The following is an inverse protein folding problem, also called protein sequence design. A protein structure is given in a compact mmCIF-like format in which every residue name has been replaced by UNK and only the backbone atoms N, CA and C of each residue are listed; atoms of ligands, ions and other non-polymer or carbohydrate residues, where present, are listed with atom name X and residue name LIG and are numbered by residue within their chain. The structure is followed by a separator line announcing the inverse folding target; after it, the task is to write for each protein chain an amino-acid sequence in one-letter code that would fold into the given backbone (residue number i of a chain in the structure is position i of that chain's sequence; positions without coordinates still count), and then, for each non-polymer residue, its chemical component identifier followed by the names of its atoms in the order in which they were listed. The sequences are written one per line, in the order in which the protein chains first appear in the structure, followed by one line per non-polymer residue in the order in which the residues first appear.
data_IF_799176994499
#
_entry.id   IF_799176994499
#
_cell.length_a   1.000
_cell.length_b   1.000
_cell.length_c   1.000
_cell.angle_alpha   90.00
_cell.angle_beta   90.00
_cell.angle_gamma   90.00
#
_symmetry.space_group_name_H-M   'P 1'
#
loop_
_entity.id
_entity.type
_entity.pdbx_description
1 polymer ?
#
# COMPACT_ATOMS: atom_id res chain seq x y z
N UNK A 1 6.99 3.14 11.86
CA UNK A 1 5.52 3.69 12.57
C UNK A 1 4.73 3.07 10.74
N UNK A 2 4.57 4.43 9.87
CA UNK A 2 3.82 4.49 8.77
C UNK A 2 3.96 3.21 7.77
N UNK A 3 5.52 2.38 7.61
CA UNK A 3 5.92 1.30 7.05
C UNK A 3 5.44 0.44 7.92
N UNK A 4 5.12 0.15 9.04
CA UNK A 4 4.29 -1.05 9.57
C UNK A 4 2.54 -0.73 9.44
N UNK A 5 2.44 0.47 9.73
CA UNK A 5 0.77 0.73 9.49
C UNK A 5 0.43 0.40 8.27
N UNK A 6 1.15 0.52 7.20
CA UNK A 6 1.17 -0.58 5.77
C UNK A 6 0.92 -1.44 5.87
N UNK A 7 2.04 -2.05 6.12
CA UNK A 7 2.42 -3.62 6.08
C UNK A 7 0.97 -3.90 6.75
N UNK A 8 0.89 -3.83 8.26
CA UNK A 8 -0.23 -4.48 8.83
C UNK A 8 -1.45 -4.32 8.23
N UNK A 9 -2.07 -3.51 7.30
CA UNK A 9 -2.82 -3.12 6.57
C UNK A 9 -3.09 -4.19 5.32
N UNK A 10 -1.90 -4.09 5.02
CA UNK A 10 -1.81 -5.18 3.57
C UNK A 10 -1.97 -6.55 4.05
N UNK A 11 -0.97 -7.03 5.14
CA UNK A 11 -1.32 -8.49 5.44
C UNK A 11 -2.65 -8.55 6.37
N UNK A 12 -3.54 -7.66 6.90
CA UNK A 12 -4.88 -8.20 7.24
C UNK A 12 -5.35 -8.29 5.99
N UNK A 13 -5.82 -7.26 5.08
CA UNK A 13 -6.18 -7.53 3.62
C UNK A 13 -6.02 -8.84 3.20
N UNK A 14 -4.95 -9.43 2.64
CA UNK A 14 -4.40 -10.60 2.70
C UNK A 14 -5.03 -11.87 3.69
N UNK A 15 -4.90 -11.89 4.36
CA UNK A 15 -5.28 -12.63 5.43
C UNK A 15 -6.97 -12.70 5.01
N UNK A 16 -8.07 -11.76 4.93
CA UNK A 16 -9.25 -11.34 4.18
C UNK A 16 -9.55 -11.98 3.30
N UNK A 17 -8.48 -12.44 2.31
CA UNK A 17 -8.84 -12.51 0.62
C UNK A 17 -8.56 -13.88 0.85
N UNK A 18 -7.52 -14.64 1.66
CA UNK A 18 -7.50 -16.21 2.09
C UNK A 18 -8.70 -16.55 2.06
N UNK A 19 -9.42 -16.11 3.00
CA UNK A 19 -10.80 -16.46 3.40
C UNK A 19 -11.45 -16.89 2.32
N UNK A 20 -11.83 -15.59 1.99
CA UNK A 20 -12.57 -15.04 0.46
C UNK A 20 -12.15 -16.08 -0.26
N UNK A 21 -10.84 -16.26 -0.60
CA UNK A 21 -10.69 -17.23 -1.42
C UNK A 21 -10.76 -18.90 -1.36
N UNK A 22 -10.79 -19.37 -0.19
CA UNK A 22 -11.65 -20.55 0.29
C UNK A 22 -12.94 -20.96 0.41
N UNK A 23 -13.21 -19.54 0.43
CA UNK A 23 -15.20 -19.29 0.29
C UNK A 23 -14.95 -19.64 -1.39
N UNK A 24 -14.42 -19.02 -1.98
CA UNK A 24 -14.93 -19.15 -3.42
C UNK A 24 -14.95 -21.23 -3.75
N UNK A 25 -13.60 -21.35 -3.16
CA UNK A 25 -13.26 -22.51 -3.60
C UNK A 25 -14.27 -23.08 -2.91
N UNK A 26 -14.70 -23.35 -1.68
CA UNK A 26 -15.80 -23.83 -0.88
C UNK A 26 -17.26 -24.22 -1.89
N UNK A 27 -17.49 -22.75 -2.83
CA UNK A 27 -19.05 -22.49 -3.06
C UNK A 27 -18.85 -23.27 -4.88
N UNK A 28 -17.74 -23.13 -5.44
CA UNK A 28 -17.36 -24.35 -6.45
C UNK A 28 -17.51 -25.66 -6.39
N UNK A 29 -16.91 -25.75 -5.46
CA UNK A 29 -16.66 -27.47 -5.16
C UNK A 29 -18.21 -28.16 -5.07
N UNK A 30 -19.34 -27.05 -3.98
CA UNK A 30 -20.19 -27.43 -3.58
C UNK A 30 -21.36 -27.58 -5.14
N UNK A 31 -20.83 -26.63 -6.04
CA UNK A 31 -21.67 -26.04 -7.46
C UNK A 31 -21.54 -27.78 -8.28
N UNK A 32 -20.46 -28.22 -7.95
CA UNK A 32 -19.87 -29.49 -9.09
C UNK A 32 -18.77 -29.16 -9.70
N UNK A 33 -18.85 -30.52 -10.61
CA UNK A 33 -17.28 -30.71 -11.36
C UNK A 33 -16.87 -29.52 -12.35
N UNK A 34 -16.04 -29.14 -12.48
CA UNK A 34 -15.58 -27.88 -13.84
C UNK A 34 -15.75 -28.79 -14.85
N UNK A 35 -16.08 -28.50 -16.14
CA UNK A 35 -15.87 -29.09 -17.19
C UNK A 35 -16.18 -27.97 -18.51
N UNK A 36 -15.37 -28.49 -19.95
CA UNK A 36 -15.62 -27.59 -20.96
C UNK A 36 -16.66 -28.07 -22.02
N UNK A 37 -17.98 -26.99 -22.16
CA UNK A 37 -18.70 -27.85 -22.91
C UNK A 37 -18.99 -27.10 -24.07
N UNK A 38 -17.33 -27.12 -25.17
CA UNK A 38 -17.25 -26.50 -26.04
C UNK A 38 -16.89 -25.23 -26.41
N UNK A 39 -17.14 -24.61 -26.86
CA UNK A 39 -16.46 -23.14 -27.41
C UNK A 39 -17.54 -22.10 -27.49
N UNK A 40 -17.67 -20.62 -26.93
CA UNK A 40 -18.51 -19.48 -27.81
C UNK A 40 -17.25 -18.55 -27.80
N UNK A 41 -17.80 -18.04 -28.87
CA UNK A 41 -17.54 -16.37 -29.25
C UNK A 41 -18.10 -15.03 -28.61
N UNK A 42 -16.40 -14.57 -27.87
CA UNK A 42 -16.31 -13.58 -27.35
C UNK A 42 -16.03 -12.16 -27.76
N UNK A 43 -16.10 -10.61 -27.70
CA UNK A 43 -14.86 -9.88 -28.17
C UNK A 43 -14.51 -9.48 -26.99
N UNK A 44 -12.91 -10.12 -27.20
CA UNK A 44 -11.99 -10.02 -25.83
C UNK A 44 -11.26 -8.76 -26.01
N UNK A 45 -11.51 -8.28 -24.78
CA UNK A 45 -10.30 -6.71 -24.69
C UNK A 45 -9.28 -6.75 -24.17
N UNK A 46 -8.13 -6.79 -24.14
CA UNK A 46 -7.05 -6.93 -23.17
C UNK A 46 -6.95 -5.72 -22.15
N UNK A 47 -6.42 -5.71 -21.03
CA UNK A 47 -7.16 -5.11 -19.97
C UNK A 47 -6.15 -3.99 -19.81
N UNK A 48 -5.00 -4.41 -20.62
CA UNK A 48 -3.99 -3.25 -20.01
C UNK A 48 -3.69 -1.53 -21.37
N UNK A 49 -4.10 -2.48 -22.61
CA UNK A 49 -4.23 -1.89 -23.70
C UNK A 49 -5.25 -1.27 -24.36
N UNK A 50 -6.71 -1.95 -23.57
CA UNK A 50 -7.96 -2.22 -24.28
C UNK A 50 -8.35 -2.02 -25.90
N UNK A 51 -7.23 -2.78 -26.56
CA UNK A 51 -7.70 -3.32 -27.84
C UNK A 51 -8.37 -4.46 -27.87
N UNK A 52 -8.97 -4.11 -28.43
CA UNK A 52 -10.51 -5.61 -28.73
C UNK A 52 -10.04 -6.56 -29.71
N UNK A 53 -10.06 -8.02 -29.59
CA UNK A 53 -10.01 -8.48 -30.71
C UNK A 53 -11.26 -9.88 -30.65
N UNK A 54 -11.84 -10.66 -31.75
CA UNK A 54 -13.08 -11.64 -31.19
C UNK A 54 -11.91 -13.08 -31.44
N UNK A 55 -12.76 -13.72 -30.08
CA UNK A 55 -12.04 -15.31 -30.15
C UNK A 55 -13.57 -16.20 -29.67
N UNK A 56 -12.81 -17.67 -30.07
CA UNK A 56 -14.03 -18.76 -29.83
C UNK A 56 -13.18 -18.66 -28.32
N UNK A 57 -13.47 -18.84 -27.21
CA UNK A 57 -13.33 -19.36 -26.36
C UNK A 57 -14.06 -20.26 -25.50
N UNK A 58 -13.36 -21.61 -24.80
CA UNK A 58 -13.68 -22.50 -23.78
C UNK A 58 -14.63 -22.30 -23.15
N UNK A 59 -16.00 -22.91 -23.79
CA UNK A 59 -17.53 -22.60 -22.98
C UNK A 59 -17.14 -23.21 -21.25
N UNK A 60 -16.61 -22.81 -20.27
CA UNK A 60 -16.39 -23.16 -18.64
C UNK A 60 -17.63 -23.45 -17.99
N UNK A 61 -18.61 -24.20 -17.48
CA UNK A 61 -19.17 -25.04 -17.15
C UNK A 61 -18.96 -25.36 -15.36
N UNK A 62 -19.62 -25.27 -14.63
CA UNK A 62 -19.08 -25.57 -13.27
C UNK A 62 -20.41 -26.35 -12.47
N UNK A 63 -20.36 -27.23 -12.50
CA UNK A 63 -21.58 -28.87 -12.26
C UNK A 63 -22.62 -28.34 -13.38
N UNK A 64 -23.94 -28.20 -13.54
CA UNK A 64 -25.27 -27.29 -14.16
C UNK A 64 -25.16 -25.99 -14.30
N UNK A 65 -24.39 -24.83 -13.90
CA UNK A 65 -23.99 -23.84 -13.86
C UNK A 65 -23.15 -23.30 -15.09
N UNK A 66 -23.91 -22.34 -16.20
CA UNK A 66 -22.97 -21.83 -16.67
C UNK A 66 -23.75 -20.57 -17.08
N UNK A 67 -22.42 -19.35 -17.30
CA UNK A 67 -22.40 -17.85 -17.08
C UNK A 67 -22.73 -17.30 -17.72
N UNK A 68 -23.71 -16.69 -17.92
CA UNK A 68 -24.56 -15.82 -18.73
C UNK A 68 -23.66 -14.41 -19.17
N UNK A 69 -24.24 -14.48 -20.47
CA UNK A 69 -22.93 -12.58 -20.78
C UNK A 69 -23.50 -11.67 -20.41
N UNK A 70 -23.43 -10.98 -19.13
CA UNK A 70 -24.52 -10.15 -18.39
C UNK A 70 -23.54 -9.04 -17.52
N UNK A 71 -23.50 -7.75 -18.26
CA UNK A 71 -23.04 -6.13 -17.83
C UNK A 71 -23.41 -5.78 -16.58
N UNK A 72 -24.86 -5.76 -16.29
CA UNK A 72 -25.68 -5.47 -15.49
C UNK A 72 -25.64 -6.00 -13.83
N UNK A 73 -26.14 -5.38 -13.00
CA UNK A 73 -25.92 -5.93 -11.71
C UNK A 73 -27.27 -6.55 -11.38
N UNK A 74 -28.11 -6.06 -11.76
CA UNK A 74 -29.52 -6.55 -11.44
C UNK A 74 -30.20 -7.93 -11.71
N UNK A 75 -29.05 -8.72 -12.68
CA UNK A 75 -29.20 -9.99 -12.77
C UNK A 75 -28.32 -10.58 -12.17
N UNK A 76 -28.47 -11.68 -11.48
CA UNK A 76 -27.89 -12.43 -10.70
C UNK A 76 -26.59 -13.25 -11.24
N UNK A 77 -25.49 -13.37 -11.23
CA UNK A 77 -24.77 -14.35 -11.80
C UNK A 77 -23.75 -15.49 -10.69
N UNK A 78 -24.69 -16.56 -11.04
CA UNK A 78 -24.09 -17.61 -9.97
C UNK A 78 -22.75 -17.60 -9.21
N UNK A 79 -22.24 -18.11 -8.19
CA UNK A 79 -21.01 -18.02 -7.82
C UNK A 79 -20.30 -16.77 -7.53
N UNK A 80 -20.13 -16.02 -8.47
CA UNK A 80 -19.04 -14.98 -8.32
C UNK A 80 -20.08 -14.10 -7.13
N UNK A 81 -21.60 -13.40 -7.52
CA UNK A 81 -22.71 -12.64 -6.83
C UNK A 81 -22.53 -13.50 -5.32
N UNK A 82 -22.53 -14.69 -4.75
CA UNK A 82 -23.00 -15.72 -3.85
C UNK A 82 -21.51 -15.09 -3.36
N UNK A 83 -20.48 -15.66 -3.69
CA UNK A 83 -19.24 -15.64 -2.93
C UNK A 83 -18.92 -14.10 -2.49
N UNK A 84 -19.05 -13.13 -3.85
CA UNK A 84 -19.34 -11.43 -3.13
C UNK A 84 -20.00 -10.94 -1.40
N UNK A 85 -21.44 -11.48 -2.04
CA UNK A 85 -22.43 -11.42 -0.61
C UNK A 85 -21.41 -11.89 0.77
N UNK A 86 -21.10 -13.20 0.78
CA UNK A 86 -20.42 -13.82 1.77
C UNK A 86 -19.36 -13.17 2.61
N UNK A 87 -18.29 -13.22 1.59
CA UNK A 87 -16.80 -12.40 1.69
C UNK A 87 -16.87 -11.02 1.50
N UNK A 88 -17.76 -10.08 0.85
CA UNK A 88 -17.42 -8.95 0.42
C UNK A 88 -16.46 -8.18 -0.22
N UNK A 89 -15.55 -9.64 -0.67
CA UNK A 89 -14.68 -8.86 -1.73
C UNK A 89 -15.18 -9.18 -3.02
N UNK A 90 -14.77 -8.55 -4.32
CA UNK A 90 -14.64 -8.57 -5.63
C UNK A 90 -14.35 -9.98 -6.23
N UNK A 91 -15.69 -10.73 -7.05
CA UNK A 91 -15.54 -12.04 -7.27
C UNK A 91 -15.27 -12.26 -8.74
N UNK A 92 -14.63 -13.06 -9.46
CA UNK A 92 -14.40 -13.43 -11.27
C UNK A 92 -14.20 -14.56 -10.97
N UNK A 93 -14.90 -15.45 -12.35
CA UNK A 93 -15.07 -16.47 -12.72
C UNK A 93 -13.51 -15.96 -14.32
N UNK A 94 -12.35 -16.51 -14.55
CA UNK A 94 -11.87 -16.69 -15.81
C UNK A 94 -11.89 -18.16 -16.30
N UNK A 95 -11.88 -17.70 -17.61
CA UNK A 95 -11.67 -19.17 -18.30
C UNK A 95 -10.08 -18.82 -19.04
N UNK A 96 -9.24 -19.98 -19.63
CA UNK A 96 -7.90 -19.76 -20.12
C UNK A 96 -8.44 -19.98 -21.53
N UNK A 97 -8.10 -18.59 -22.16
CA UNK A 97 -9.21 -18.52 -23.56
C UNK A 97 -8.28 -19.20 -25.05
N UNK A 98 -6.70 -19.36 -24.27
CA UNK A 98 -6.11 -19.79 -26.09
C UNK A 98 -5.03 -20.73 -25.52
N UNK A 99 -4.21 -21.13 -26.30
CA UNK A 99 -2.55 -22.20 -25.69
C UNK A 99 -1.69 -21.71 -24.80
N UNK A 100 -2.48 -19.97 -25.53
CA UNK A 100 -0.95 -19.46 -24.43
C UNK A 100 -1.16 -19.20 -23.17
N UNK A 101 -2.47 -19.26 -22.80
CA UNK A 101 -2.40 -19.20 -21.32
C UNK A 101 -3.50 -17.71 -21.15
N UNK A 102 -3.85 -16.95 -21.70
CA UNK A 102 -4.53 -15.77 -21.56
C UNK A 102 -5.86 -16.00 -20.82
N UNK A 103 -5.99 -15.20 -19.54
CA UNK A 103 -7.34 -15.41 -18.97
C UNK A 103 -8.61 -14.67 -19.11
N UNK A 104 -9.69 -15.00 -19.82
CA UNK A 104 -10.94 -14.37 -19.96
C UNK A 104 -12.01 -14.20 -19.10
N UNK A 105 -12.16 -12.93 -18.59
CA UNK A 105 -13.25 -12.83 -17.45
C UNK A 105 -14.54 -13.02 -17.78
N UNK A 106 -14.88 -14.10 -17.51
CA UNK A 106 -16.63 -14.44 -17.78
C UNK A 106 -17.60 -14.15 -17.36
N UNK A 107 -17.52 -14.18 -15.96
CA UNK A 107 -18.15 -13.82 -14.82
C UNK A 107 -17.28 -13.29 -13.65
N UNK A 108 -18.14 -11.91 -13.43
CA UNK A 108 -17.39 -11.21 -12.09
C UNK A 108 -18.46 -9.89 -11.59
N UNK A 109 -18.08 -9.46 -10.38
CA UNK A 109 -18.35 -8.76 -9.36
C UNK A 109 -17.66 -6.85 -9.85
N UNK A 110 -16.45 -7.45 -10.55
CA UNK A 110 -15.63 -5.92 -10.54
C UNK A 110 -16.52 -5.30 -11.40
N UNK A 111 -16.78 -4.12 -11.14
CA UNK A 111 -16.93 -3.10 -11.87
C UNK A 111 -15.71 -2.37 -13.30
N UNK A 112 -16.36 -1.97 -14.10
CA UNK A 112 -15.88 -1.04 -15.04
C UNK A 112 -15.93 0.52 -15.03
N UNK A 113 -15.19 1.09 -15.76
CA UNK A 113 -15.56 2.53 -15.77
C UNK A 113 -17.24 3.18 -15.53
N UNK A 114 -18.09 2.46 -16.77
CA UNK A 114 -19.51 2.79 -16.63
C UNK A 114 -20.17 2.29 -15.55
N UNK A 115 -19.90 1.75 -14.90
CA UNK A 115 -20.18 0.43 -13.39
C UNK A 115 -20.94 -0.61 -13.84
N UNK A 116 -20.34 -1.12 -14.99
CA UNK A 116 -20.84 -2.78 -15.55
C UNK A 116 -20.04 -3.43 -15.14
N UNK A 117 -20.58 -4.89 -15.15
CA UNK A 117 -19.30 -5.77 -14.74
C UNK A 117 -18.44 -6.05 -15.51
N UNK A 118 -17.39 -5.88 -15.26
CA UNK A 118 -16.15 -5.99 -16.64
C UNK A 118 -15.78 -7.34 -17.17
N UNK A 119 -16.45 -8.37 -17.08
CA UNK A 119 -17.02 -9.40 -18.11
C UNK A 119 -15.80 -9.48 -19.68
N UNK A 120 -15.36 -10.07 -20.07
CA UNK A 120 -15.30 -9.71 -21.84
C UNK A 120 -13.99 -9.35 -21.75
N UNK A 121 -13.30 -8.80 -20.35
CA UNK A 121 -11.74 -8.35 -20.54
C UNK A 121 -11.43 -9.80 -20.28
N UNK A 122 -9.51 -9.62 -20.63
CA UNK A 122 -8.78 -10.42 -20.26
C UNK A 122 -7.77 -10.20 -20.10
N UNK A 123 -6.72 -10.53 -19.11
CA UNK A 123 -5.73 -10.85 -18.79
C UNK A 123 -4.44 -11.38 -19.42
N UNK A 124 -3.34 -11.18 -20.16
CA UNK A 124 -2.24 -11.51 -21.04
C UNK A 124 -1.31 -12.54 -19.85
N UNK A 125 -0.60 -13.14 -21.11
CA UNK A 125 0.38 -13.70 -20.37
C UNK A 125 1.63 -12.91 -20.14
N UNK A 126 1.55 -11.88 -21.10
CA UNK A 126 2.48 -10.80 -21.37
C UNK A 126 1.96 -9.46 -21.04
N UNK A 127 2.82 -8.33 -20.13
CA UNK A 127 2.57 -7.24 -19.99
C UNK A 127 3.17 -5.87 -21.02
N UNK A 128 2.82 -5.12 -21.09
CA UNK A 128 2.53 -4.29 -21.68
C UNK A 128 4.54 -3.90 -22.49
N UNK A 129 5.15 -4.37 -21.29
CA UNK A 129 6.52 -4.21 -21.18
C UNK A 129 7.55 -5.11 -21.88
N UNK A 130 6.61 -6.32 -21.90
CA UNK A 130 7.11 -7.90 -22.85
C UNK A 130 7.26 -8.34 -21.53
N UNK A 131 7.36 -8.44 -20.11
CA UNK A 131 7.34 -9.45 -19.03
C UNK A 131 6.13 -10.19 -18.95
N UNK A 132 6.60 -11.29 -18.17
CA UNK A 132 5.37 -12.39 -17.72
C UNK A 132 4.36 -11.65 -16.83
N UNK A 133 3.40 -12.07 -17.35
CA UNK A 133 2.36 -11.40 -15.94
C UNK A 133 2.48 -12.52 -15.03
N UNK A 134 2.62 -12.08 -13.73
CA UNK A 134 3.12 -12.61 -12.19
C UNK A 134 1.63 -13.03 -11.79
N UNK A 135 0.81 -13.24 -11.98
CA UNK A 135 -0.76 -13.72 -12.18
C UNK A 135 -0.79 -15.19 -12.35
N UNK A 136 -1.18 -14.67 -14.07
CA UNK A 136 -0.77 -16.00 -15.42
C UNK A 136 0.23 -16.70 -15.07
N UNK A 137 1.37 -16.35 -15.06
CA UNK A 137 2.92 -17.27 -14.75
C UNK A 137 2.24 -18.30 -13.29
N UNK A 138 2.17 -17.66 -12.28
CA UNK A 138 1.55 -18.39 -11.25
C UNK A 138 0.44 -19.20 -11.16
N UNK A 139 -0.64 -19.30 -11.83
CA UNK A 139 -1.76 -19.74 -12.26
C UNK A 139 -1.18 -20.93 -12.97
N UNK A 140 -0.92 -20.46 -14.21
CA UNK A 140 0.08 -22.01 -15.26
C UNK A 140 0.74 -22.63 -14.27
N UNK A 141 1.86 -22.12 -13.28
CA UNK A 141 2.07 -23.50 -12.83
C UNK A 141 1.55 -24.37 -11.84
N UNK A 142 0.10 -23.77 -11.73
CA UNK A 142 -0.46 -24.50 -10.79
C UNK A 142 -0.66 -24.00 -9.24
N UNK A 143 -0.42 -22.97 -8.99
CA UNK A 143 -0.08 -22.34 -7.47
C UNK A 143 -1.17 -20.82 -7.52
N UNK A 144 -1.27 -20.87 -6.16
CA UNK A 144 -2.25 -19.72 -5.97
C UNK A 144 -1.31 -18.55 -6.17
N UNK A 145 -1.58 -17.17 -6.41
CA UNK A 145 -1.36 -15.96 -6.54
C UNK A 145 -2.20 -15.21 -5.41
N UNK A 146 -1.47 -14.76 -4.49
CA UNK A 146 -1.53 -13.58 -3.63
C UNK A 146 -0.34 -12.23 -3.90
N UNK A 147 -1.35 -11.53 -3.53
CA UNK A 147 -0.49 -9.57 -3.87
C UNK A 147 -1.23 -9.08 -4.61
N UNK A 148 -0.74 -8.14 -4.87
CA UNK A 148 -1.33 -6.31 -5.42
C UNK A 148 -1.25 -7.00 -7.13
N UNK A 149 -2.22 -6.39 -7.48
CA UNK A 149 -2.28 -6.81 -9.11
C UNK A 149 -3.23 -5.77 -9.73
N UNK A 150 -3.10 -5.41 -11.48
CA UNK A 150 -4.24 -4.37 -11.59
C UNK A 150 -4.79 -5.36 -12.22
N UNK A 151 -6.11 -4.53 -12.02
CA UNK A 151 -7.47 -5.35 -11.98
C UNK A 151 -8.08 -3.65 -13.12
N UNK A 152 -8.70 -4.27 -14.01
CA UNK A 152 -9.19 -3.39 -15.29
C UNK A 152 -8.77 -2.27 -15.47
N UNK A 153 -8.93 -1.40 -14.15
CA UNK A 153 -8.49 0.20 -14.26
C UNK A 153 -7.65 0.52 -13.21
N UNK A 154 -8.16 -0.41 -12.22
CA UNK A 154 -7.23 0.36 -10.89
C UNK A 154 -6.05 -0.76 -10.34
N UNK A 155 -5.70 -0.53 -9.06
CA UNK A 155 -5.09 -1.51 -8.32
C UNK A 155 -5.97 -2.58 -7.01
N UNK A 156 -6.15 -3.41 -6.77
CA UNK A 156 -6.23 -4.24 -6.22
C UNK A 156 -5.24 -4.74 -5.17
N UNK A 157 -5.63 -5.33 -3.94
CA UNK A 157 -4.84 -6.47 -3.00
C UNK A 157 -5.81 -7.48 -3.65
N UNK A 158 -4.93 -8.74 -3.98
CA UNK A 158 -5.73 -10.31 -4.62
C UNK A 158 -5.16 -11.63 -4.23
N UNK A 159 -6.15 -12.32 -4.74
CA UNK A 159 -6.19 -13.54 -4.43
C UNK A 159 -6.97 -14.35 -5.50
N UNK A 160 -5.84 -15.27 -5.95
CA UNK A 160 -6.33 -16.25 -7.42
C UNK A 160 -6.20 -17.62 -7.08
N UNK A 161 -7.07 -18.81 -8.01
CA UNK A 161 -6.55 -19.82 -7.68
C UNK A 161 -6.59 -20.77 -8.92
N UNK A 162 -5.90 -21.71 -9.65
CA UNK A 162 -6.65 -22.05 -10.86
C UNK A 162 -8.05 -23.31 -10.36
N UNK A 163 -8.13 -22.93 -11.64
CA UNK A 163 -9.57 -23.58 -11.77
C UNK A 163 -8.84 -25.14 -12.88
N UNK A 164 -9.61 -26.26 -11.91
CA UNK A 164 -8.92 -27.45 -12.78
C UNK A 164 -10.43 -28.55 -13.67
N UNK A 165 -9.55 -29.28 -14.61
CA UNK A 165 -11.00 -30.11 -14.99
C UNK A 165 -10.79 -31.57 -13.87
N UNK A 166 -11.71 -32.45 -13.94
CA UNK A 166 -11.26 -33.78 -13.15
C UNK A 166 -9.89 -34.38 -13.92
N UNK A 167 -9.04 -34.53 -14.87
CA UNK A 167 -8.28 -34.32 -15.53
C UNK A 167 -6.68 -33.92 -14.31
N UNK A 168 -6.89 -32.40 -14.15
CA UNK A 168 -5.61 -31.87 -13.52
C UNK A 168 -5.79 -30.70 -14.52
N UNK A 169 -5.69 -31.24 -15.93
CA UNK A 169 -5.24 -29.27 -16.58
C UNK A 169 -6.32 -28.58 -15.95
N UNK A 170 -5.64 -27.12 -16.43
CA UNK A 170 -5.62 -25.61 -15.55
C UNK A 170 -6.46 -25.06 -16.73
N UNK A 171 -7.59 -25.43 -16.62
CA UNK A 171 -8.63 -24.24 -17.64
C UNK A 171 -9.44 -22.90 -17.16
N UNK A 172 -8.48 -22.38 -16.29
CA UNK A 172 -9.19 -20.92 -15.53
C UNK A 172 -8.48 -20.85 -14.40
N UNK A 173 -9.19 -19.72 -14.25
CA UNK A 173 -8.82 -19.48 -12.56
C UNK A 173 -9.79 -18.49 -11.72
N UNK A 174 -9.99 -18.88 -10.60
CA UNK A 174 -11.23 -17.96 -9.84
C UNK A 174 -10.69 -16.55 -9.00
N UNK A 175 -10.55 -15.55 -9.02
CA UNK A 175 -10.32 -14.24 -8.76
C UNK A 175 -10.87 -13.44 -7.60
N UNK A 176 -10.73 -13.38 -6.12
CA UNK A 176 -11.04 -12.91 -4.88
C UNK A 176 -10.58 -11.18 -4.89
N UNK A 177 -10.69 -10.27 -4.95
CA UNK A 177 -10.03 -9.12 -4.59
C UNK A 177 -10.20 -7.78 -3.37
N UNK A 178 -9.75 -6.85 -3.17
CA UNK A 178 -10.35 -5.33 -2.29
C UNK A 178 -9.76 -4.70 -3.38
N UNK A 179 -10.39 -3.40 -3.97
CA UNK A 179 -9.70 -2.32 -3.68
C UNK A 179 -8.56 -1.73 -3.06
N UNK A 180 -7.14 -1.74 -3.65
CA UNK A 180 -6.19 -1.38 -2.81
C UNK A 180 -6.97 0.62 -2.42
N UNK A 181 -7.47 1.34 -2.68
CA UNK A 181 -8.16 2.24 -2.06
C UNK A 181 -9.08 2.24 -0.88
N UNK A 182 -9.66 1.21 -0.82
CA UNK A 182 -10.48 0.71 -0.10
C UNK A 182 -9.95 0.58 1.74
N UNK A 183 -8.67 -0.03 1.11
CA UNK A 183 -7.34 -0.55 2.27
C UNK A 183 -6.83 1.07 2.46
N UNK A 184 -6.32 1.79 1.87
CA UNK A 184 -5.79 3.20 1.85
C UNK A 184 -6.29 4.31 2.21
N UNK A 185 -8.12 4.01 2.51
CA UNK A 185 -8.72 5.32 3.09
C UNK A 185 -8.51 5.16 4.52
N UNK A 186 -8.33 4.17 5.42
CA UNK A 186 -8.14 4.23 6.71
C UNK A 186 -6.18 4.83 6.84
N UNK A 187 -5.78 4.20 6.32
CA UNK A 187 -4.22 5.06 6.18
C UNK A 187 -4.09 6.21 6.05
N UNK A 188 -4.82 6.36 4.55
CA UNK A 188 -4.93 8.47 5.10
C UNK A 188 -5.29 9.09 5.96
N UNK A 189 -6.46 9.05 6.62
CA UNK A 189 -6.76 9.68 7.48
C UNK A 189 -5.56 9.51 8.81
N UNK A 190 -4.84 8.35 8.95
CA UNK A 190 -3.90 8.23 9.80
C UNK A 190 -2.55 8.88 9.81
N UNK A 191 -2.45 8.93 8.21
CA UNK A 191 -1.02 9.70 7.84
C UNK A 191 -1.15 11.00 7.87
N UNK A 192 -2.75 11.73 7.87
CA UNK A 192 -2.44 13.18 7.61
C UNK A 192 -2.82 13.67 8.97
N UNK A 193 -2.79 12.78 10.29
CA UNK A 193 -2.96 12.75 11.55
C UNK A 193 -1.66 13.65 12.36
N UNK A 194 -0.55 12.73 11.83
CA UNK A 194 0.63 12.46 11.88
C UNK A 194 1.26 13.67 11.62
N UNK A 195 2.10 14.55 12.56
CA UNK A 195 3.01 15.66 13.01
C UNK A 195 4.18 15.19 13.07
N UNK A 196 4.68 16.33 12.42
CA UNK A 196 6.67 15.94 12.65
C UNK A 196 6.84 17.44 12.87
N UNK A 197 7.43 17.17 14.63
CA UNK A 197 7.84 18.50 14.85
C UNK A 197 6.19 19.53 14.94
N UNK A 198 6.32 21.00 14.19
CA UNK A 198 5.03 21.70 14.09
C UNK A 198 4.47 21.81 13.12
N UNK A 199 5.49 21.80 12.33
CA UNK A 199 4.95 21.61 10.45
C UNK A 199 5.22 20.45 9.95
N UNK A 200 5.82 19.70 10.43
CA UNK A 200 6.79 18.74 9.62
C UNK A 200 5.50 17.28 9.11
N UNK A 201 5.37 16.84 8.23
CA UNK A 201 4.18 16.25 7.73
C UNK A 201 4.89 14.46 6.99
N UNK A 202 4.05 13.65 6.84
CA UNK A 202 4.59 12.43 5.95
C UNK A 202 3.86 12.39 5.10
N UNK A 203 4.38 12.12 3.88
CA UNK A 203 3.71 12.02 2.53
C UNK A 203 4.26 10.83 1.68
N UNK A 204 3.34 10.58 0.45
CA UNK A 204 3.75 8.94 -0.13
C UNK A 204 3.69 9.52 -1.53
N UNK A 205 4.88 8.37 -2.41
CA UNK A 205 5.03 8.68 -3.59
C UNK A 205 5.30 7.63 -4.47
N UNK A 206 4.58 7.16 -5.57
CA UNK A 206 4.87 6.17 -6.13
C UNK A 206 6.12 5.93 -6.48
N UNK A 207 7.04 4.60 -6.36
CA UNK A 207 7.78 4.26 -6.67
C UNK A 207 8.60 3.73 -8.23
N UNK A 208 7.65 3.80 -9.02
CA UNK A 208 7.94 3.20 -10.18
C UNK A 208 6.65 3.33 -11.83
N UNK A 209 6.80 2.68 -12.78
CA UNK A 209 6.07 2.84 -13.62
C UNK A 209 4.83 4.10 -13.95
N UNK A 210 3.95 3.94 -14.45
CA UNK A 210 2.97 5.03 -14.32
C UNK A 210 2.27 6.10 -13.29
N UNK A 211 3.20 5.57 -12.06
CA UNK A 211 2.71 6.43 -11.13
C UNK A 211 4.34 6.79 -9.98
N UNK A 212 5.46 6.87 -10.53
CA UNK A 212 6.78 7.24 -10.78
C UNK A 212 6.59 8.79 -9.97
N UNK A 213 6.99 9.09 -9.00
CA UNK A 213 6.87 10.32 -8.97
C UNK A 213 6.07 11.06 -8.52
N UNK A 214 4.08 10.10 -8.60
CA UNK A 214 3.16 11.37 -8.43
C UNK A 214 3.39 10.98 -6.75
N UNK A 215 2.25 11.70 -6.49
CA UNK A 215 1.91 11.69 -5.18
C UNK A 215 0.39 10.65 -4.81
N UNK A 216 0.69 10.02 -4.09
CA UNK A 216 -0.04 9.03 -3.66
C UNK A 216 -0.97 9.86 -2.74
N UNK A 217 -0.14 10.26 -1.65
CA UNK A 217 -0.83 10.84 -0.51
C UNK A 217 0.48 12.35 -0.34
N UNK A 218 -0.27 13.14 -0.56
CA UNK A 218 0.58 14.63 -0.07
C UNK A 218 -0.35 15.38 0.77
N UNK A 219 0.35 16.73 1.61
CA UNK A 219 -0.05 16.97 2.94
C UNK A 219 -1.01 17.35 2.76
N UNK A 220 -2.01 17.15 3.49
CA UNK A 220 -3.95 17.45 3.78
C UNK A 220 -4.50 16.97 2.21
N UNK A 221 -3.40 15.83 1.81
CA UNK A 221 -4.28 15.49 0.24
C UNK A 221 -4.74 16.38 -0.76
N UNK A 222 -3.84 17.47 -0.56
CA UNK A 222 -3.77 18.79 -1.35
C UNK A 222 -2.86 18.97 -2.66
N UNK A 223 -2.07 17.85 -3.26
CA UNK A 223 -1.59 17.32 -4.28
C UNK A 223 -1.85 16.23 -4.71
N UNK A 224 -2.50 15.05 -4.09
CA UNK A 224 -2.46 13.70 -4.76
C UNK A 224 -2.73 13.63 -6.23
N UNK A 225 -2.04 12.68 -6.98
CA UNK A 225 -2.33 13.00 -8.35
C UNK A 225 -1.53 13.86 -9.13
N UNK A 226 -0.38 14.45 -8.11
CA UNK A 226 -0.01 15.48 -8.66
C UNK A 226 1.49 14.78 -8.95
N UNK A 227 2.06 15.03 -10.27
CA UNK A 227 3.51 14.12 -10.45
C UNK A 227 4.51 15.75 -10.59
N UNK A 228 5.52 15.05 -9.02
CA UNK A 228 6.88 15.95 -8.65
C UNK A 228 8.04 15.24 -9.19
N UNK A 229 7.92 14.44 -10.43
CA UNK A 229 9.22 13.84 -10.76
C UNK A 229 10.53 14.72 -11.07
N UNK A 230 9.96 15.83 -11.64
CA UNK A 230 11.37 17.01 -12.05
C UNK A 230 10.96 18.23 -11.63
N UNK A 231 10.79 17.95 -10.07
CA UNK A 231 10.74 18.96 -8.96
C UNK A 231 12.08 18.80 -8.55
N UNK A 232 12.44 20.37 -8.57
CA UNK A 232 13.81 21.25 -8.32
C UNK A 232 13.63 21.35 -7.04
N UNK A 233 14.56 21.27 -5.79
CA UNK A 233 14.57 22.19 -4.41
C UNK A 233 15.08 23.16 -4.97
N UNK A 234 15.05 24.05 -3.81
CA UNK A 234 15.48 26.19 -3.75
C UNK A 234 16.74 25.96 -4.74
N UNK A 235 18.10 24.83 -4.71
CA UNK A 235 19.17 24.70 -5.10
C UNK A 235 19.52 24.11 -6.79
N UNK A 236 18.40 23.76 -7.03
CA UNK A 236 18.32 23.15 -8.59
C UNK A 236 18.72 21.75 -8.50
N UNK A 237 18.17 21.14 -7.37
CA UNK A 237 18.34 19.67 -7.12
C UNK A 237 17.22 18.85 -7.21
N UNK A 238 17.01 17.58 -8.31
CA UNK A 238 16.04 16.89 -8.98
C UNK A 238 16.01 15.87 -7.42
N UNK A 239 15.71 16.34 -6.04
CA UNK A 239 15.71 15.88 -4.81
C UNK A 239 14.58 14.49 -5.06
N UNK A 240 13.63 14.53 -5.55
CA UNK A 240 12.30 13.48 -5.67
C UNK A 240 13.38 12.26 -6.32
N UNK A 241 14.30 12.67 -7.27
CA UNK A 241 14.72 11.48 -8.34
C UNK A 241 15.49 10.68 -7.39
N UNK A 242 16.27 11.68 -6.59
CA UNK A 242 17.40 11.20 -5.83
C UNK A 242 16.51 10.35 -4.49
N UNK A 243 14.99 10.49 -3.89
CA UNK A 243 14.87 10.35 -3.04
C UNK A 243 14.47 8.56 -3.34
N UNK A 244 13.95 8.77 -4.45
CA UNK A 244 13.21 7.56 -5.47
C UNK A 244 13.86 6.74 -5.84
N UNK A 245 14.97 7.05 -6.16
CA UNK A 245 15.83 6.13 -6.68
C UNK A 245 16.84 5.30 -5.68
N UNK A 246 17.42 6.03 -4.82
CA UNK A 246 17.64 5.28 -3.53
C UNK A 246 16.82 4.59 -2.82
N UNK A 247 15.90 4.68 -2.67
CA UNK A 247 15.05 4.18 -1.51
C UNK A 247 14.52 2.83 -2.53
N UNK A 248 14.11 2.93 -3.67
CA UNK A 248 14.00 1.46 -4.59
C UNK A 248 14.67 0.58 -4.45
N UNK A 249 16.01 0.93 -4.32
CA UNK A 249 17.36 0.27 -4.81
C UNK A 249 17.28 -1.03 -3.56
N UNK A 250 17.05 -0.45 -2.48
CA UNK A 250 17.10 -1.29 -0.61
C UNK A 250 15.78 -1.61 -0.36
N UNK A 251 14.81 -1.67 -0.79
CA UNK A 251 13.53 -1.79 -0.15
C UNK A 251 12.97 -2.38 1.58
N UNK A 252 12.47 -1.53 2.37
CA UNK A 252 12.19 -1.83 3.78
C UNK A 252 13.59 -1.01 4.95
N UNK A 253 14.65 -0.53 3.54
CA UNK A 253 15.55 0.47 4.25
C UNK A 253 15.36 1.90 4.23
N UNK A 254 15.48 2.46 5.75
CA UNK A 254 15.58 3.76 5.72
C UNK A 254 16.67 4.29 5.72
N UNK A 255 16.46 5.89 4.70
CA UNK A 255 17.13 6.64 4.41
C UNK A 255 16.89 8.19 4.74
N UNK A 256 18.23 8.52 4.79
CA UNK A 256 17.93 10.15 5.05
C UNK A 256 18.34 11.07 4.26
N UNK A 257 17.33 12.28 3.73
CA UNK A 257 17.48 13.21 2.61
C UNK A 257 17.44 14.59 3.20
N UNK A 258 17.96 15.70 2.87
CA UNK A 258 18.00 16.77 3.21
C UNK A 258 18.18 17.60 2.15
N UNK A 259 17.11 18.86 1.53
CA UNK A 259 16.22 19.24 0.86
C UNK A 259 16.15 20.96 0.88
N UNK A 260 15.95 21.55 0.43
CA UNK A 260 14.85 23.05 0.52
C UNK A 260 13.90 22.92 0.19
N UNK A 261 13.07 22.96 0.54
CA UNK A 261 11.73 23.11 0.32
C UNK A 261 10.68 23.64 0.59
N UNK A 262 9.61 24.70 -0.35
CA UNK A 262 8.41 25.54 -0.43
C UNK A 262 7.52 24.88 -0.62
N UNK A 263 6.66 25.01 0.96
CA UNK A 263 4.76 24.20 0.73
C UNK A 263 4.13 25.66 0.07
N UNK A 264 2.63 25.39 -0.48
CA UNK A 264 2.03 26.47 -1.03
C UNK A 264 1.65 26.99 0.42
N UNK A 265 2.08 28.69 -0.03
CA UNK A 265 1.76 30.03 0.93
C UNK A 265 2.71 29.73 2.04
N UNK A 266 3.92 29.48 2.07
CA UNK A 266 5.02 29.78 2.63
C UNK A 266 5.95 31.04 1.51
N UNK A 267 6.46 31.84 2.36
CA UNK A 267 7.13 33.21 1.48
C UNK A 267 8.59 32.34 1.03
N UNK A 268 9.24 31.77 1.61
CA UNK A 268 10.33 31.72 1.42
C UNK A 268 10.78 29.96 1.81
N UNK A 269 11.26 29.02 0.94
CA UNK A 269 11.95 27.78 1.24
C UNK A 269 11.90 27.50 2.81
N UNK A 270 12.09 26.44 2.79
CA UNK A 270 13.25 25.68 4.48
C UNK A 270 13.67 24.54 4.36
N UNK A 271 15.03 24.42 4.88
CA UNK A 271 15.45 23.12 4.95
C UNK A 271 14.82 22.11 5.72
N UNK A 272 14.32 20.90 4.65
CA UNK A 272 13.60 19.41 4.83
C UNK A 272 14.58 19.16 5.09
N UNK A 273 14.64 17.89 6.54
CA UNK A 273 15.47 16.79 6.82
C UNK A 273 13.90 15.18 6.51
N UNK A 274 14.33 14.56 5.92
CA UNK A 274 13.57 13.46 5.41
C UNK A 274 13.98 12.21 6.19
N UNK A 275 12.97 11.55 6.51
CA UNK A 275 13.60 9.88 6.53
C UNK A 275 12.52 9.41 5.35
N UNK A 276 12.99 8.32 4.67
CA UNK A 276 12.47 7.61 3.56
C UNK A 276 12.17 6.35 3.36
N UNK A 277 11.63 5.26 3.01
CA UNK A 277 11.78 3.94 3.13
C UNK A 277 10.45 3.61 1.68
N UNK A 278 11.67 2.35 0.86
CA UNK A 278 10.48 2.05 -0.11
C UNK A 278 9.45 0.58 0.45
N UNK A 279 8.37 0.64 0.26
CA UNK A 279 7.18 -0.11 0.78
C UNK A 279 6.65 -0.97 -0.73
N UNK A 280 7.42 -1.51 -1.26
CA UNK A 280 7.38 -2.62 -2.17
C UNK A 280 6.28 -3.26 -2.77
N UNK A 281 5.66 -3.42 -1.70
CA UNK A 281 4.29 -4.43 -2.12
C UNK A 281 2.77 -3.55 -2.66
N UNK A 282 2.90 -2.18 -2.37
CA UNK A 282 2.39 -1.02 -2.73
C UNK A 282 3.17 -0.35 -3.71
N UNK A 283 4.20 -0.90 -3.91
CA UNK A 283 5.20 0.59 -4.88
C UNK A 283 4.81 1.69 -3.92
N UNK A 284 4.96 1.95 -2.81
CA UNK A 284 5.01 3.49 -1.98
C UNK A 284 6.33 3.69 -1.63
N UNK A 285 7.16 4.98 -1.98
CA UNK A 285 7.92 5.82 -1.28
C UNK A 285 7.24 6.42 -0.35
N UNK A 286 7.68 6.00 1.22
CA UNK A 286 7.01 6.87 2.11
C UNK A 286 8.04 7.41 2.82
N UNK A 287 7.84 8.90 2.72
CA UNK A 287 8.53 10.07 3.59
C UNK A 287 7.96 10.57 4.66
N UNK A 288 8.77 10.85 5.32
CA UNK A 288 8.45 11.66 6.98
C UNK A 288 9.49 12.77 7.11
N UNK A 289 9.44 13.58 7.29
CA UNK A 289 10.07 15.08 7.18
C UNK A 289 9.52 16.00 8.24
N UNK A 290 10.43 16.66 9.17
CA UNK A 290 10.45 18.07 9.57
C UNK A 290 11.42 19.17 8.91
N UNK A 291 11.35 20.17 9.63
CA UNK A 291 12.18 21.24 9.08
C UNK A 291 13.45 21.09 9.68
N UNK A 292 15.06 21.83 9.48
CA UNK A 292 15.64 21.80 10.48
C UNK A 292 15.61 23.05 11.56
N UNK A 293 15.24 24.04 11.16
CA UNK A 293 15.50 25.21 11.98
C UNK A 293 14.17 24.41 13.80
N UNK A 294 13.01 23.82 13.50
CA UNK A 294 12.50 23.17 14.30
C UNK A 294 13.21 21.90 15.14
N UNK A 295 13.89 21.21 14.68
CA UNK A 295 14.56 20.20 15.05
C UNK A 295 15.93 20.71 15.76
N UNK A 296 16.29 21.77 15.50
CA UNK A 296 17.30 22.49 16.25
C UNK A 296 16.78 23.53 17.14
N UNK A 297 15.25 24.12 17.31
CA UNK A 297 14.09 24.96 18.31
C UNK A 297 13.91 24.06 19.34
N UNK A 298 13.75 22.43 19.02
CA UNK A 298 13.95 21.78 20.22
C UNK A 298 15.26 21.13 20.91
N UNK A 299 16.00 21.12 20.01
CA UNK A 299 17.23 20.89 20.73
C UNK A 299 17.19 21.82 21.43
N UNK A 300 17.69 23.30 21.70
CA UNK A 300 18.04 24.21 21.93
C UNK A 300 17.75 24.30 23.37
N UNK A 301 15.88 23.99 23.34
CA UNK A 301 14.89 24.39 24.58
C UNK A 301 15.25 23.04 25.55
N UNK A 302 15.71 21.67 25.08
CA UNK A 302 16.36 20.68 25.60
C UNK A 302 17.60 21.23 26.59
N UNK A 303 18.21 21.65 25.80
CA UNK A 303 19.71 22.33 26.37
C UNK A 303 19.57 23.17 27.83
N UNK A 304 18.67 24.12 27.36
CA UNK A 304 18.14 25.39 28.16
C UNK A 304 17.50 24.56 29.54
N UNK A 305 16.69 23.91 29.87
CA UNK A 305 16.33 22.82 30.42
C UNK A 305 17.19 22.10 31.48
N UNK A 306 18.16 21.45 30.87
CA UNK A 306 19.30 20.49 31.23
C UNK A 306 20.32 21.69 32.24
N UNK A 307 20.36 22.66 31.55
CA UNK A 307 21.27 23.51 32.32
C UNK A 307 20.69 24.14 33.35
N UNK A 308 19.57 24.68 33.22
CA UNK A 308 18.60 25.35 33.91
C UNK A 308 18.70 24.17 35.33
N UNK A 309 18.60 22.85 35.27
CA UNK A 309 17.96 21.82 36.06
C UNK A 309 19.37 22.06 37.03
N UNK A 310 20.65 21.72 36.38
CA UNK A 310 22.07 22.10 36.68
C UNK A 310 22.41 22.81 37.62
N UNK A 311 21.80 23.96 37.21
CA UNK A 311 22.72 25.23 37.82
C UNK A 311 20.80 24.70 39.31
N UNK A 312 20.21 24.30 39.04
CA UNK A 312 19.31 24.48 40.68
C UNK A 312 19.60 23.34 41.36
N UNK A 313 20.43 22.55 41.16
CA UNK A 313 21.08 20.70 41.69
C UNK A 313 22.31 21.86 42.10
N UNK A 314 23.45 22.26 41.71
CA UNK A 314 24.55 23.50 42.37
C UNK A 314 23.97 23.99 43.49
N UNK A 315 23.07 24.80 43.10
CA UNK A 315 22.61 25.88 44.29
C UNK A 315 22.30 25.00 45.23
N UNK A 316 21.15 23.98 45.08
CA UNK A 316 20.93 23.05 46.23
C UNK A 316 22.23 22.51 47.19
N UNK A 317 23.13 21.89 46.57
CA UNK A 317 24.62 21.33 46.99
C UNK A 317 25.07 22.70 47.38
N UNK A 318 25.46 24.02 47.33
CA UNK A 318 25.97 24.79 47.73
C UNK A 318 25.01 25.36 49.07
N UNK A 319 23.90 24.85 49.11
CA UNK A 319 22.99 25.84 50.20
C UNK A 319 23.06 24.32 51.16
N UNK A 320 23.06 23.19 51.05
CA UNK A 320 23.42 22.03 51.79
C UNK A 320 24.15 22.14 52.72
N UNK A 321 25.60 22.32 51.69
CA UNK A 321 26.67 22.26 52.22
C UNK A 321 27.17 23.52 53.50
N UNK A 322 26.66 25.04 53.02
CA UNK A 322 26.72 26.17 54.04
C UNK A 322 25.89 25.48 55.25
N UNK A 323 24.83 25.14 54.79
CA UNK A 323 23.85 24.65 56.31
C UNK A 323 24.79 23.75 56.88
N UNK A 324 25.42 22.83 56.68
CA UNK A 324 26.14 21.45 57.16
C UNK A 324 27.26 22.36 57.85
N UNK A 325 28.17 23.43 57.02
CA UNK A 325 29.20 24.16 57.99
C UNK A 325 28.61 25.18 59.36
N UNK A 326 27.42 25.45 59.06
CA UNK A 326 26.46 26.49 59.92
C UNK A 326 26.36 25.36 61.34
N UNK A 327 26.23 24.73 60.75
CA UNK A 327 25.34 23.42 61.89
C UNK A 327 27.43 23.16 62.56
N UNK A 328 28.05 22.55 61.84
CA UNK A 328 29.48 22.01 62.26
C UNK A 328 29.94 23.48 63.07
N UNK A 329 30.28 24.37 62.99
CA UNK A 329 30.52 25.34 63.44
C UNK A 329 29.88 25.65 64.46
N UNK A 330 28.60 25.49 64.93
CA UNK A 330 27.63 25.94 65.71
C UNK A 330 27.74 24.52 66.53
N UNK A 331 28.12 23.43 66.62
CA UNK A 331 28.20 22.40 66.87
C UNK A 331 29.81 22.98 67.70
N UNK A 332 30.59 23.41 67.30
CA UNK A 332 31.90 23.24 67.87
C UNK A 332 31.93 24.44 68.78
N UNK A 333 31.32 25.55 68.60
CA UNK A 333 30.78 26.38 69.60
C UNK A 333 30.25 25.94 70.76
N UNK A 334 29.52 25.04 70.64
CA UNK A 334 29.12 24.58 71.88
C UNK A 334 29.24 23.25 72.59
N UNK A 335 30.68 22.79 72.58
CA UNK A 335 31.14 22.39 72.77
C UNK A 335 32.06 22.76 73.47
N UNK A 336 31.62 22.73 75.48
CA UNK A 336 32.10 22.92 76.39
C UNK A 336 33.70 23.11 76.82
N UNK A 337 34.62 23.99 77.36
CA UNK A 337 35.92 23.54 77.60
C UNK A 337 35.91 22.85 78.43
N UNK A 338 36.57 21.67 78.60
CA UNK A 338 36.70 20.78 79.36
C UNK A 338 38.15 21.25 80.15
N UNK A 339 38.37 22.11 80.97
CA UNK A 339 39.51 22.05 81.94
C UNK A 339 40.08 21.47 83.19
#
# INVERSE_FOLDING_TARGET
MVYDLTDNSNNLAQKMLNVALNTAKVVIKQKGAIKISGTEQWQAINQFTNEAMEVNAPKLEIGEITFPKVKTFDVKVPIVDEVATLSGATVTIFVKMNSAGDMLRIATTVKNKKGERAIGTFIPVKEPDGKENPVVSSILQGKDYIGRAFVVDQWYVTAYSPLRLPSGEIVGMVYVGIPQKTVEESLRKAIYSIKIGETGYVYVLGGSGKQKGHYIISKDGKRDGENIWESKDANGKLFIQEIINATTENPGEVKFFRYDWKNVGEDKARTKIVAAVYYKDWDWVIGAGSYEEEIFAVRDQISKSLYSLLYIMVILAVTVYVIAVIISTXXXXXXPSTS
#
